data_IF_958596815168
#
_entry.id   IF_958596815168
#
_cell.length_a   1.000
_cell.length_b   1.000
_cell.length_c   1.000
_cell.angle_alpha   90.00
_cell.angle_beta   90.00
_cell.angle_gamma   90.00
#
_symmetry.space_group_name_H-M   'P 1'
#
loop_
_entity.id
_entity.type
_entity.pdbx_description
1 polymer ?
#
# COMPACT_ATOMS: atom_id res chain seq x y z
N UNK A 1 3.62 1.30 -14.19
CA UNK A 1 2.71 1.21 -15.43
C UNK A 1 3.23 2.74 -16.43
N UNK A 2 2.42 2.50 -17.09
CA UNK A 2 2.55 3.25 -18.58
C UNK A 2 1.16 4.18 -19.13
N UNK A 3 1.06 5.28 -19.43
CA UNK A 3 0.14 5.80 -20.05
C UNK A 3 0.14 6.38 -21.24
N UNK A 4 -0.89 6.46 -22.33
CA UNK A 4 -0.63 7.11 -23.66
C UNK A 4 -1.46 8.14 -23.93
N UNK A 5 -1.41 9.49 -24.55
CA UNK A 5 -2.54 10.18 -24.84
C UNK A 5 -2.05 10.79 -26.19
N UNK A 6 -2.72 11.42 -26.95
CA UNK A 6 -2.96 12.67 -27.64
C UNK A 6 -3.47 13.69 -27.70
N UNK A 7 -2.39 14.90 -28.03
CA UNK A 7 -2.54 16.32 -28.24
C UNK A 7 -2.30 16.52 -29.57
N UNK A 8 -3.68 16.75 -30.54
CA UNK A 8 -3.66 17.55 -31.75
C UNK A 8 -2.72 16.40 -32.47
N UNK A 9 -1.37 16.52 -32.74
CA UNK A 9 -0.70 16.11 -33.70
C UNK A 9 0.50 15.46 -32.76
N UNK A 10 0.43 15.83 -31.52
CA UNK A 10 1.44 14.83 -30.77
C UNK A 10 0.91 13.66 -30.05
N UNK A 11 1.77 12.46 -30.16
CA UNK A 11 1.53 11.48 -28.99
C UNK A 11 2.63 11.28 -27.97
N UNK A 12 2.12 11.40 -26.45
CA UNK A 12 2.71 11.88 -25.47
C UNK A 12 2.68 10.32 -24.63
N UNK A 13 3.60 9.80 -23.63
CA UNK A 13 3.49 8.71 -22.73
C UNK A 13 4.01 9.11 -21.44
N UNK A 14 3.46 8.92 -20.26
CA UNK A 14 3.93 8.99 -19.02
C UNK A 14 4.19 7.70 -18.46
N UNK A 15 5.07 7.40 -18.27
CA UNK A 15 5.47 5.78 -17.17
C UNK A 15 5.89 6.49 -15.54
N UNK A 16 5.50 5.18 -14.73
CA UNK A 16 5.70 5.15 -13.81
C UNK A 16 7.31 4.84 -13.26
N UNK A 17 8.17 5.20 -12.80
CA UNK A 17 9.47 4.45 -12.07
C UNK A 17 9.58 4.26 -10.68
N UNK A 18 10.44 3.13 -10.54
CA UNK A 18 11.09 3.13 -9.29
C UNK A 18 12.42 2.93 -9.44
N UNK A 19 12.87 3.11 -10.49
CA UNK A 19 14.40 2.34 -10.48
C UNK A 19 15.06 2.76 -12.45
N UNK A 20 14.26 2.51 -13.21
CA UNK A 20 14.28 3.76 -14.49
C UNK A 20 13.11 3.52 -15.54
N UNK A 21 12.67 4.11 -16.18
CA UNK A 21 12.61 5.80 -15.97
C UNK A 21 11.42 6.42 -16.90
N UNK A 22 11.19 8.13 -16.61
CA UNK A 22 10.75 9.22 -17.58
C UNK A 22 9.68 9.46 -18.34
N UNK A 23 9.08 10.90 -18.42
CA UNK A 23 7.97 11.34 -19.03
C UNK A 23 8.33 12.05 -20.63
N UNK A 24 7.63 10.98 -21.70
CA UNK A 24 8.77 10.61 -23.36
C UNK A 24 7.25 11.09 -24.07
N UNK A 25 8.10 12.14 -25.38
CA UNK A 25 7.42 12.41 -26.36
C UNK A 25 7.36 11.06 -27.67
N UNK A 26 6.24 10.30 -27.51
CA UNK A 26 6.22 9.15 -28.25
C UNK A 26 5.53 9.41 -30.08
N UNK A 27 5.48 10.89 -30.24
CA UNK A 27 4.80 11.12 -31.23
C UNK A 27 5.57 10.67 -32.75
N UNK A 28 6.36 10.31 -32.35
CA UNK A 28 7.89 9.04 -33.28
C UNK A 28 7.73 7.59 -32.34
N UNK A 29 7.07 6.97 -32.55
CA UNK A 29 7.48 5.57 -31.57
C UNK A 29 8.34 4.58 -31.96
N UNK A 30 9.26 4.87 -33.07
CA UNK A 30 10.24 4.26 -33.60
C UNK A 30 11.57 5.16 -32.81
N UNK A 31 11.44 6.28 -32.42
CA UNK A 31 12.33 7.15 -31.29
C UNK A 31 11.52 7.67 -30.66
N UNK A 32 11.38 7.47 -29.35
CA UNK A 32 10.54 8.24 -28.04
C UNK A 32 11.96 9.18 -27.64
N UNK A 33 11.84 10.43 -27.23
CA UNK A 33 12.35 11.07 -26.68
C UNK A 33 11.66 11.53 -25.36
N UNK A 34 12.72 11.47 -24.22
CA UNK A 34 12.27 12.31 -23.09
C UNK A 34 11.99 13.79 -23.16
N UNK A 35 10.73 13.61 -22.72
CA UNK A 35 10.54 15.75 -22.94
C UNK A 35 10.71 16.22 -21.24
N UNK A 36 10.38 15.07 -20.13
CA UNK A 36 10.32 15.89 -18.91
C UNK A 36 10.83 14.51 -17.94
N UNK A 37 11.24 15.03 -16.17
CA UNK A 37 10.82 14.07 -15.64
C UNK A 37 10.82 14.95 -14.47
N UNK A 38 9.89 14.59 -13.30
CA UNK A 38 8.93 15.32 -12.02
C UNK A 38 9.12 14.39 -11.34
N UNK A 39 9.67 14.44 -9.70
CA UNK A 39 8.77 14.14 -8.38
C UNK A 39 8.10 15.13 -7.66
N UNK A 40 6.77 14.64 -7.62
CA UNK A 40 5.60 15.40 -7.52
C UNK A 40 5.78 15.99 -6.01
N UNK A 41 6.46 15.25 -5.30
CA UNK A 41 6.49 15.74 -3.43
C UNK A 41 7.66 16.58 -3.45
N UNK A 42 8.61 16.80 -4.38
CA UNK A 42 9.69 17.40 -4.42
C UNK A 42 9.07 18.97 -5.18
N UNK A 43 8.48 18.44 -6.37
CA UNK A 43 7.89 19.46 -7.11
C UNK A 43 6.60 20.41 -6.33
N UNK A 44 5.91 19.58 -5.60
CA UNK A 44 4.86 20.08 -4.88
C UNK A 44 4.51 19.73 -3.00
N UNK A 45 5.35 20.04 -2.48
CA UNK A 45 5.47 19.60 -1.25
C UNK A 45 4.26 19.92 -0.47
N UNK A 46 3.23 20.39 -0.61
CA UNK A 46 1.82 20.50 -0.42
C UNK A 46 1.16 19.17 -0.52
N UNK A 47 1.62 17.41 -1.08
CA UNK A 47 0.78 16.97 -1.75
C UNK A 47 0.83 16.08 -0.30
N UNK A 48 1.99 15.83 0.52
CA UNK A 48 2.74 15.12 1.57
C UNK A 48 1.64 15.78 2.95
N UNK A 49 1.16 14.58 3.90
CA UNK A 49 0.05 14.31 4.79
C UNK A 49 1.13 14.27 6.51
N UNK A 50 1.96 15.68 6.40
CA UNK A 50 2.51 14.97 7.53
C UNK A 50 2.33 14.66 8.78
N UNK A 51 0.79 15.13 9.05
CA UNK A 51 0.60 14.54 10.74
C UNK A 51 -0.30 13.37 10.66
N UNK A 52 0.02 12.76 9.34
CA UNK A 52 -0.20 10.84 9.35
C UNK A 52 1.29 10.42 8.98
N UNK A 53 1.40 9.60 10.31
CA UNK A 53 2.47 9.58 10.56
C UNK A 53 2.83 7.96 9.71
N UNK A 54 1.62 7.43 9.46
CA UNK A 54 1.83 5.79 8.59
C UNK A 54 1.97 6.15 7.07
N UNK A 55 1.63 7.28 6.75
CA UNK A 55 1.50 7.34 5.10
C UNK A 55 2.87 8.22 4.60
N UNK A 56 3.64 7.35 4.11
CA UNK A 56 5.13 7.24 4.31
C UNK A 56 5.82 6.63 2.86
N UNK A 57 4.81 5.67 2.15
CA UNK A 57 5.33 5.22 0.60
C UNK A 57 4.55 6.36 0.12
N UNK A 58 5.60 7.36 -0.07
CA UNK A 58 5.20 8.40 -1.34
C UNK A 58 5.53 7.83 -2.35
N UNK A 59 5.08 7.26 -3.63
CA UNK A 59 5.90 7.16 -5.20
C UNK A 59 4.61 6.84 -6.16
N UNK A 60 4.54 7.51 -7.34
CA UNK A 60 3.72 7.22 -8.88
C UNK A 60 3.18 6.02 -8.65
N UNK A 61 1.74 5.76 -8.77
CA UNK A 61 2.24 4.46 -8.51
C UNK A 61 0.79 4.22 -10.21
N UNK A 62 -0.65 4.71 -10.50
CA UNK A 62 -1.28 4.67 -11.39
C UNK A 62 -1.64 6.42 -12.05
N UNK A 63 -1.89 6.44 -13.39
CA UNK A 63 -2.09 7.44 -13.73
C UNK A 63 -3.25 8.05 -14.57
N UNK A 64 -4.24 9.21 -14.93
CA UNK A 64 -4.99 9.00 -15.76
C UNK A 64 -5.27 10.20 -16.31
N UNK A 65 -5.35 10.49 -17.77
CA UNK A 65 -5.34 11.86 -18.46
C UNK A 65 -6.86 11.69 -19.28
N UNK A 66 -6.73 13.10 -18.78
CA UNK A 66 -8.78 13.43 -19.54
C UNK A 66 -8.65 14.81 -20.32
N UNK A 67 -9.17 15.11 -21.39
CA UNK A 67 -9.38 16.26 -21.92
C UNK A 67 -10.12 17.29 -20.86
N UNK A 68 -9.96 17.97 -20.21
CA UNK A 68 -11.03 19.03 -19.22
C UNK A 68 -11.11 20.05 -19.95
N UNK A 69 -12.27 21.28 -20.31
CA UNK A 69 -12.45 22.75 -20.86
C UNK A 69 -11.19 22.82 -22.01
N UNK A 70 -10.80 21.99 -22.88
CA UNK A 70 -9.67 22.33 -23.69
C UNK A 70 -8.48 21.84 -23.51
N UNK A 71 -8.45 21.88 -22.18
CA UNK A 71 -7.11 21.71 -21.13
C UNK A 71 -6.46 19.91 -21.17
N UNK A 72 -5.66 19.40 -21.05
CA UNK A 72 -5.08 17.92 -21.17
C UNK A 72 -4.84 17.87 -19.53
N UNK A 73 -5.61 17.21 -18.40
CA UNK A 73 -5.77 17.04 -17.11
C UNK A 73 -4.98 15.68 -16.90
N UNK A 74 -4.26 15.43 -16.33
CA UNK A 74 -3.58 14.50 -15.42
C UNK A 74 -4.10 14.36 -13.88
N UNK A 75 -4.58 12.93 -13.53
CA UNK A 75 -4.47 12.62 -11.98
C UNK A 75 -3.57 11.80 -12.35
N UNK A 76 -2.44 12.28 -11.00
CA UNK A 76 -1.59 10.85 -10.54
C UNK A 76 -1.80 10.88 -9.50
N UNK A 77 -2.21 8.79 -9.58
CA UNK A 77 -2.58 8.43 -8.09
C UNK A 77 -0.48 8.12 -7.33
N UNK A 78 -0.56 8.96 -6.06
CA UNK A 78 0.57 9.28 -5.67
C UNK A 78 0.83 8.60 -4.06
N UNK A 79 -0.21 7.17 -4.57
CA UNK A 79 0.02 6.77 -2.85
C UNK A 79 -0.58 6.92 -1.75
N UNK A 80 0.27 7.11 -0.91
CA UNK A 80 0.21 7.65 0.35
C UNK A 80 0.20 9.71 0.67
N UNK A 81 0.47 9.93 -0.57
CA UNK A 81 0.29 11.43 -0.76
C UNK A 81 -1.10 11.44 -1.70
N UNK A 82 -1.88 10.65 -2.27
CA UNK A 82 -3.67 10.99 -3.02
C UNK A 82 -3.68 11.32 -4.19
N UNK A 83 -4.49 11.48 -4.72
CA UNK A 83 -4.74 11.84 -6.20
C UNK A 83 -4.18 13.29 -6.72
N UNK A 84 -3.30 13.34 -7.18
CA UNK A 84 -2.80 14.74 -7.92
C UNK A 84 -3.46 15.28 -8.99
N UNK A 85 -3.76 16.14 -9.34
CA UNK A 85 -4.17 17.11 -10.83
C UNK A 85 -3.34 17.64 -11.04
N UNK A 86 -3.26 17.62 -12.66
CA UNK A 86 -1.84 18.61 -13.34
C UNK A 86 -2.39 18.90 -14.32
N UNK A 87 -2.42 20.20 -14.77
CA UNK A 87 -2.57 20.67 -15.90
C UNK A 87 -1.41 20.42 -16.97
N UNK A 88 -1.45 19.03 -17.72
CA UNK A 88 -0.12 19.26 -18.27
C UNK A 88 -0.25 19.23 -20.05
N UNK A 89 -1.25 19.94 -20.26
CA UNK A 89 -1.81 20.25 -21.67
C UNK A 89 0.05 21.21 -22.48
N UNK A 90 1.18 21.61 -21.55
CA UNK A 90 2.88 21.38 -21.77
C UNK A 90 3.51 20.53 -20.79
N UNK A 91 3.42 19.50 -21.07
CA UNK A 91 4.24 17.88 -20.23
C UNK A 91 5.90 18.44 -19.49
N UNK A 92 6.30 19.63 -20.19
CA UNK A 92 7.50 19.78 -20.39
C UNK A 92 7.56 20.79 -19.00
N UNK A 93 6.33 21.61 -18.37
CA UNK A 93 5.73 22.30 -17.33
C UNK A 93 4.80 22.24 -16.95
N UNK A 94 4.28 21.09 -16.40
CA UNK A 94 2.98 20.61 -15.50
C UNK A 94 3.04 21.69 -14.50
N UNK A 95 1.16 21.59 -14.07
CA UNK A 95 0.87 23.11 -13.15
C UNK A 95 -0.09 22.28 -12.14
N UNK A 96 0.07 22.31 -10.90
CA UNK A 96 -0.71 21.68 -10.44
C UNK A 96 -1.97 22.39 -10.09
N UNK A 97 -3.11 21.91 -10.13
CA UNK A 97 -4.36 22.55 -9.50
C UNK A 97 -5.10 22.15 -8.68
N UNK A 98 -5.42 21.03 -8.12
CA UNK A 98 -5.00 20.22 -6.80
C UNK A 98 -5.20 18.76 -6.05
N UNK A 99 -5.40 18.61 -5.07
CA UNK A 99 -5.07 17.03 -4.92
C UNK A 99 -5.70 16.53 -3.60
N UNK A 100 -5.94 15.49 -3.32
CA UNK A 100 -6.95 15.19 -2.34
C UNK A 100 -5.98 14.27 -0.71
N UNK A 101 -6.68 14.62 0.23
CA UNK A 101 -5.95 13.99 1.99
C UNK A 101 -6.84 13.30 2.00
N UNK A 102 -6.19 11.85 2.83
CA UNK A 102 -7.11 10.91 3.01
C UNK A 102 -7.74 11.52 4.42
N UNK A 103 -9.13 11.42 4.56
CA UNK A 103 -9.82 11.50 6.14
C UNK A 103 -9.28 10.61 6.81
N UNK A 104 -9.18 11.50 8.12
CA UNK A 104 -8.99 10.68 9.36
C UNK A 104 -9.67 10.99 10.85
N UNK A 105 -10.20 10.35 11.67
CA UNK A 105 -9.80 9.05 11.29
C UNK A 105 -10.73 8.38 10.13
N UNK A 106 -9.93 6.79 9.58
CA UNK A 106 -10.40 6.48 8.76
C UNK A 106 -11.94 5.86 8.97
N UNK A 107 -12.46 6.50 8.11
CA UNK A 107 -14.10 6.18 7.95
C UNK A 107 -14.55 4.70 7.54
N UNK A 108 -14.23 4.36 7.14
CA UNK A 108 -14.58 3.12 6.78
C UNK A 108 -14.44 1.48 7.86
N UNK A 109 -12.98 2.17 8.44
CA UNK A 109 -12.58 1.27 9.72
C UNK A 109 -13.37 1.56 11.03
N UNK A 110 -13.75 3.08 11.15
CA UNK A 110 -14.80 3.52 12.16
C UNK A 110 -15.85 3.13 11.88
N UNK A 111 -16.54 3.35 10.83
CA UNK A 111 -18.16 2.63 10.43
C UNK A 111 -18.17 0.96 10.96
N UNK A 112 -16.90 0.24 10.17
CA UNK A 112 -16.89 -1.14 10.49
C UNK A 112 -16.41 -1.98 11.62
N UNK A 113 -16.08 -1.06 12.57
CA UNK A 113 -15.22 -1.53 13.68
C UNK A 113 -15.40 -0.72 15.37
N UNK A 114 -15.96 0.79 14.61
CA UNK A 114 -15.58 1.38 16.20
C UNK A 114 -14.32 1.65 16.42
N UNK A 115 -13.24 1.72 15.83
CA UNK A 115 -11.42 1.92 16.03
C UNK A 115 -11.93 3.03 15.42
N UNK A 116 -10.80 4.09 15.95
CA UNK A 116 -10.73 5.28 15.03
C UNK A 116 -9.06 5.18 15.14
N UNK A 117 -8.42 4.75 13.86
CA UNK A 117 -6.98 4.81 13.30
C UNK A 117 -6.87 5.93 12.67
N UNK A 118 -5.41 5.93 12.32
CA UNK A 118 -5.41 6.77 10.64
C UNK A 118 -5.66 6.18 9.18
N UNK A 119 -5.42 6.50 8.29
CA UNK A 119 -5.91 5.94 7.40
C UNK A 119 -4.81 5.04 6.81
N UNK A 120 -4.75 3.95 5.83
CA UNK A 120 -3.35 3.05 5.47
C UNK A 120 -3.12 4.09 4.16
N UNK A 121 -3.55 4.66 3.29
CA UNK A 121 -3.21 5.07 2.11
C UNK A 121 -3.28 4.16 0.76
N UNK A 122 -2.44 4.04 -0.18
CA UNK A 122 -2.29 3.32 -0.78
C UNK A 122 -3.74 3.76 -1.95
N UNK A 123 -2.77 5.06 -2.30
CA UNK A 123 -4.10 5.50 -3.36
C UNK A 123 -3.65 5.09 -4.84
N UNK A 124 -4.90 3.96 -5.06
CA UNK A 124 -3.82 3.61 -6.25
C UNK A 124 -4.04 3.83 -8.03
N UNK A 125 -5.84 3.99 -8.21
CA UNK A 125 -6.24 4.60 -9.10
C UNK A 125 -7.52 5.42 -9.28
N UNK A 126 -7.21 6.71 -10.15
CA UNK A 126 -8.44 7.51 -9.96
C UNK A 126 -8.95 7.80 -11.36
N UNK A 127 -10.38 8.05 -11.85
CA UNK A 127 -11.00 8.50 -12.48
C UNK A 127 -12.08 9.67 -12.46
N UNK A 128 -11.67 10.74 -13.25
CA UNK A 128 -13.07 11.76 -13.33
C UNK A 128 -14.24 11.13 -14.11
N UNK A 129 -15.39 11.90 -13.08
CA UNK A 129 -16.60 11.44 -13.64
C UNK A 129 -16.68 11.90 -14.96
N UNK A 130 -17.66 11.59 -16.09
CA UNK A 130 -17.86 11.99 -17.60
C UNK A 130 -18.31 13.70 -17.48
N UNK A 131 -18.74 14.73 -16.73
CA UNK A 131 -18.94 15.77 -17.14
C UNK A 131 -17.52 16.49 -15.75
N UNK A 132 -17.58 16.04 -15.24
CA UNK A 132 -15.58 16.26 -14.33
C UNK A 132 -16.01 17.17 -12.78
N UNK A 133 -17.42 16.83 -12.45
CA UNK A 133 -18.17 17.48 -11.56
C UNK A 133 -17.66 16.20 -10.18
N UNK A 134 -17.21 14.96 -10.14
CA UNK A 134 -17.06 14.14 -9.21
C UNK A 134 -14.96 14.14 -10.24
N UNK A 135 -14.08 13.26 -8.88
CA UNK A 135 -12.83 12.62 -9.27
C UNK A 135 -13.55 11.45 -8.20
N UNK A 136 -13.23 10.45 -8.59
CA UNK A 136 -13.28 8.60 -8.03
C UNK A 136 -12.30 8.22 -7.93
N UNK A 137 -11.69 7.65 -6.64
CA UNK A 137 -10.58 7.34 -6.11
C UNK A 137 -10.94 5.80 -5.77
N UNK A 138 -9.49 4.71 -5.88
CA UNK A 138 -9.77 3.12 -5.78
C UNK A 138 -8.08 3.05 -4.97
N UNK A 139 -8.51 3.13 -4.01
CA UNK A 139 -7.19 2.29 -2.83
C UNK A 139 -6.88 0.56 -2.91
N UNK A 140 -5.89 0.62 -3.14
CA UNK A 140 -5.41 -1.00 -3.07
C UNK A 140 -4.37 -1.61 -2.04
N UNK A 141 -4.94 -2.17 -1.13
CA UNK A 141 -4.50 -2.76 0.14
C UNK A 141 -5.13 -4.04 0.03
N UNK A 142 -3.61 -4.50 0.34
CA UNK A 142 -3.38 -6.64 0.24
C UNK A 142 -2.94 -6.97 1.76
N UNK A 143 -2.57 -5.99 2.95
CA UNK A 143 -2.74 -5.94 4.12
C UNK A 143 -4.02 -5.73 5.20
N UNK A 144 -4.73 -6.62 5.17
CA UNK A 144 -6.10 -6.19 5.60
C UNK A 144 -6.26 -6.33 7.75
N UNK A 145 -4.77 -6.22 8.06
CA UNK A 145 -4.23 -6.85 9.21
C UNK A 145 -2.99 -5.74 10.09
N UNK A 146 -3.10 -4.70 10.11
CA UNK A 146 -2.59 -3.74 11.18
C UNK A 146 -1.71 -4.43 12.51
N UNK A 147 -0.72 -4.12 13.16
CA UNK A 147 0.16 -4.79 13.81
C UNK A 147 0.22 -3.43 14.94
N UNK A 148 -0.16 -3.81 16.33
CA UNK A 148 0.25 -3.07 17.11
C UNK A 148 1.61 -3.65 17.98
N UNK A 149 2.44 -3.43 18.06
CA UNK A 149 4.06 -3.74 18.64
C UNK A 149 4.36 -3.12 20.30
N UNK A 150 4.43 -3.59 21.34
CA UNK A 150 4.79 -2.61 22.23
C UNK A 150 6.20 -3.03 22.97
N UNK A 151 7.60 -2.65 23.31
CA UNK A 151 7.93 -2.83 24.89
C UNK A 151 7.19 -2.86 26.08
N UNK A 152 6.96 -3.81 26.53
CA UNK A 152 6.54 -3.69 28.06
C UNK A 152 6.61 -3.97 28.82
N UNK A 153 8.27 -3.92 28.92
CA UNK A 153 8.95 -3.31 30.06
C UNK A 153 9.63 -1.43 29.72
N UNK A 154 9.49 -1.22 28.85
CA UNK A 154 9.80 0.57 28.97
C UNK A 154 8.19 1.21 28.49
N UNK A 155 7.32 0.84 28.39
CA UNK A 155 5.70 0.79 27.78
C UNK A 155 5.88 2.08 26.58
N UNK A 156 6.94 1.48 25.95
CA UNK A 156 6.87 1.86 24.25
C UNK A 156 6.91 1.43 23.35
N UNK A 157 6.59 1.87 22.42
CA UNK A 157 5.58 1.57 21.19
C UNK A 157 7.01 0.91 19.81
N UNK A 158 6.51 -0.56 19.58
CA UNK A 158 7.62 -0.92 18.30
C UNK A 158 7.02 -0.67 17.48
N UNK A 159 7.80 -0.37 16.58
CA UNK A 159 7.46 -0.07 14.77
C UNK A 159 7.68 -1.02 13.97
N UNK A 160 6.76 -1.79 13.69
CA UNK A 160 6.72 -3.65 12.98
C UNK A 160 5.72 -3.62 12.21
N UNK A 161 6.28 -4.20 11.23
CA UNK A 161 4.92 -5.09 10.29
C UNK A 161 5.24 -6.43 10.42
N UNK A 162 4.62 -7.32 10.29
CA UNK A 162 4.51 -9.05 10.14
C UNK A 162 5.36 -9.20 8.72
N UNK A 163 6.01 -10.62 8.62
CA UNK A 163 6.64 -11.20 7.67
C UNK A 163 6.02 -11.44 6.53
N UNK A 164 6.08 -11.10 5.30
CA UNK A 164 5.19 -11.70 4.40
C UNK A 164 4.54 -13.10 4.29
N UNK A 165 6.06 -14.38 4.54
CA UNK A 165 5.47 -15.64 4.23
C UNK A 165 5.91 -16.36 5.16
N UNK A 166 5.52 -15.33 6.45
CA UNK A 166 5.31 -16.34 8.08
C UNK A 166 4.08 -16.51 8.29
N UNK A 167 3.58 -17.08 9.83
CA UNK A 167 2.19 -17.54 10.46
C UNK A 167 2.12 -16.05 10.77
N UNK A 168 0.86 -15.42 9.77
CA UNK A 168 0.59 -14.26 10.52
C UNK A 168 -0.61 -14.58 12.04
N UNK A 169 -0.30 -13.07 12.66
CA UNK A 169 -1.20 -13.29 13.72
C UNK A 169 -2.62 -12.58 13.21
N UNK A 170 -3.60 -13.65 13.75
CA UNK A 170 -4.93 -13.39 13.36
C UNK A 170 -5.58 -12.10 14.14
N UNK A 171 -6.53 -11.42 13.53
CA UNK A 171 -7.37 -10.39 14.38
C UNK A 171 -7.42 -10.61 15.88
N UNK A 172 -7.09 -9.71 16.82
CA UNK A 172 -7.20 -10.23 18.09
C UNK A 172 -6.35 -10.79 19.08
N UNK A 173 -5.41 -12.14 17.66
CA UNK A 173 -4.60 -12.69 18.68
C UNK A 173 -2.92 -11.51 18.65
N UNK A 174 -2.48 -12.20 19.59
CA UNK A 174 -1.11 -11.54 20.57
C UNK A 174 -0.07 -12.35 20.92
N UNK A 175 1.09 -12.32 20.53
CA UNK A 175 2.12 -13.07 20.89
C UNK A 175 2.80 -12.00 22.20
N UNK A 176 3.51 -12.45 23.07
CA UNK A 176 4.05 -12.04 24.28
C UNK A 176 5.05 -12.68 24.54
N UNK A 177 6.28 -12.18 24.94
CA UNK A 177 6.92 -13.03 25.58
C UNK A 177 8.46 -12.15 25.54
N UNK A 178 9.41 -12.91 26.14
CA UNK A 178 10.65 -11.78 27.07
C UNK A 178 11.67 -12.38 25.42
N UNK A 179 12.47 -11.34 25.51
CA UNK A 179 13.54 -11.14 24.03
C UNK A 179 14.23 -11.97 24.56
N UNK A 180 15.50 -12.12 23.28
CA UNK A 180 16.77 -13.21 23.55
C UNK A 180 17.32 -12.47 22.32
N UNK A 181 18.88 -11.88 22.09
CA UNK A 181 19.67 -11.13 21.25
C UNK A 181 20.59 -12.56 20.66
N UNK A 182 19.80 -12.28 19.18
CA UNK A 182 20.66 -14.20 18.60
C UNK A 182 21.76 -13.53 17.52
N UNK A 183 21.98 -12.25 17.23
CA UNK A 183 22.96 -11.96 16.46
C UNK A 183 22.05 -11.77 14.89
N UNK A 184 22.76 -12.00 13.63
CA UNK A 184 22.31 -11.41 12.78
C UNK A 184 21.71 -12.67 12.37
N UNK A 185 21.74 -13.97 12.60
CA UNK A 185 21.81 -15.48 12.34
C UNK A 185 21.87 -16.07 10.73
N UNK A 186 23.31 -15.07 10.56
CA UNK A 186 23.21 -15.87 8.98
C UNK A 186 24.26 -16.93 9.08
N UNK A 187 24.38 -17.85 8.01
CA UNK A 187 25.23 -19.05 7.99
C UNK A 187 26.80 -18.79 8.56
N UNK A 188 27.10 -18.07 8.58
CA UNK A 188 28.84 -17.39 8.05
C UNK A 188 28.90 -16.90 10.24
N UNK A 189 27.53 -16.82 11.02
CA UNK A 189 28.00 -16.26 12.02
C UNK A 189 27.84 -17.32 13.31
N UNK A 190 27.74 -16.95 14.59
CA UNK A 190 27.87 -17.94 15.56
C UNK A 190 26.17 -18.12 15.64
N UNK A 191 26.21 -19.69 16.45
CA UNK A 191 25.36 -19.89 15.90
C UNK A 191 24.02 -19.71 17.15
N UNK A 192 23.10 -19.55 16.89
CA UNK A 192 21.68 -19.18 17.38
C UNK A 192 21.66 -19.87 18.74
N UNK A 193 21.50 -19.63 19.90
CA UNK A 193 21.27 -20.46 20.94
C UNK A 193 20.09 -20.92 21.13
N UNK A 194 19.31 -22.00 22.09
CA UNK A 194 17.85 -22.53 22.06
C UNK A 194 17.35 -21.63 22.91
N UNK A 195 16.00 -21.16 22.96
CA UNK A 195 15.14 -20.22 23.57
C UNK A 195 14.24 -21.40 24.58
N UNK A 196 14.14 -21.18 25.37
CA UNK A 196 12.94 -21.94 26.54
C UNK A 196 11.54 -21.94 26.12
N UNK A 197 10.92 -22.08 25.00
CA UNK A 197 9.92 -22.36 24.74
C UNK A 197 8.38 -21.08 24.80
N UNK A 198 8.74 -19.91 25.01
CA UNK A 198 8.56 -18.79 25.26
C UNK A 198 8.87 -17.22 25.05
N UNK A 199 9.93 -17.24 24.16
CA UNK A 199 10.97 -16.25 24.13
C UNK A 199 10.65 -15.69 22.64
N UNK A 200 10.84 -14.33 22.15
CA UNK A 200 11.24 -13.90 20.64
C UNK A 200 12.67 -13.56 20.52
N UNK A 201 12.94 -13.99 20.01
CA UNK A 201 14.20 -14.43 18.64
C UNK A 201 14.54 -12.75 18.23
N UNK A 202 15.22 -11.92 18.73
CA UNK A 202 15.62 -10.68 18.25
C UNK A 202 16.85 -10.51 17.35
N UNK A 203 16.86 -10.57 16.09
CA UNK A 203 17.69 -10.66 14.50
C UNK A 203 17.91 -9.39 14.47
N UNK A 204 19.16 -9.19 13.84
CA UNK A 204 19.93 -8.02 13.21
C UNK A 204 19.82 -7.92 11.86
N UNK A 205 19.48 -7.08 11.34
CA UNK A 205 19.18 -6.99 9.65
C UNK A 205 20.75 -7.17 9.17
N UNK A 206 21.22 -7.45 7.64
CA UNK A 206 22.37 -7.77 7.61
C UNK A 206 22.93 -8.89 7.20
N UNK A 207 23.81 -8.95 6.51
CA UNK A 207 24.80 -9.84 5.68
C UNK A 207 24.23 -10.80 4.66
N UNK A 208 22.95 -11.45 5.09
CA UNK A 208 22.76 -12.07 4.31
C UNK A 208 20.78 -12.15 4.41
N UNK A 209 19.86 -12.62 3.54
CA UNK A 209 18.48 -12.15 3.40
C UNK A 209 17.56 -12.79 4.48
N UNK A 210 16.76 -11.75 4.72
CA UNK A 210 15.78 -12.86 5.97
C UNK A 210 14.98 -13.65 5.85
N UNK A 211 15.08 -14.49 4.91
CA UNK A 211 14.39 -15.84 4.41
C UNK A 211 15.76 -16.84 4.88
N UNK A 212 17.04 -16.53 5.01
CA UNK A 212 18.49 -17.21 5.19
C UNK A 212 18.57 -17.02 7.30
N UNK A 213 17.55 -16.75 7.46
CA UNK A 213 17.91 -16.14 8.85
C UNK A 213 17.18 -17.18 9.55
N UNK A 214 15.53 -17.50 9.35
CA UNK A 214 14.72 -17.63 9.89
C UNK A 214 15.12 -19.49 10.27
N UNK A 215 15.62 -20.39 9.01
CA UNK A 215 16.31 -21.49 9.51
C UNK A 215 17.62 -21.98 10.28
N UNK A 216 17.88 -20.46 10.39
CA UNK A 216 18.87 -20.57 11.79
C UNK A 216 18.18 -20.45 13.46
N UNK A 217 16.84 -19.85 13.35
CA UNK A 217 16.25 -19.45 14.54
C UNK A 217 15.32 -20.60 14.80
N UNK A 218 14.78 -21.24 13.91
CA UNK A 218 13.88 -22.77 13.87
C UNK A 218 14.75 -23.94 14.43
N UNK A 219 15.99 -23.82 13.68
CA UNK A 219 16.94 -25.28 13.86
C UNK A 219 17.34 -24.84 15.32
N UNK A 220 17.39 -23.96 15.99
CA UNK A 220 18.23 -24.18 17.74
C UNK A 220 16.74 -23.99 18.40
N UNK A 221 15.63 -23.46 18.06
CA UNK A 221 14.22 -23.51 18.60
C UNK A 221 14.26 -23.14 20.00
N UNK A 222 12.97 -23.40 20.55
CA UNK A 222 12.59 -23.05 21.26
C UNK A 222 12.09 -21.23 21.68
N UNK A 223 12.07 -20.55 20.28
CA UNK A 223 11.31 -19.76 20.33
C UNK A 223 9.74 -19.36 19.56
N UNK A 224 9.01 -18.73 19.76
CA UNK A 224 7.56 -18.76 19.77
C UNK A 224 7.50 -17.51 18.76
N UNK A 225 8.40 -16.22 18.10
CA UNK A 225 8.58 -15.80 17.15
C UNK A 225 10.26 -15.03 16.98
N UNK A 226 10.16 -14.50 15.78
CA UNK A 226 10.95 -13.72 15.70
C UNK A 226 10.59 -12.14 15.72
N UNK A 227 12.26 -11.25 15.82
CA UNK A 227 11.89 -9.85 15.89
C UNK A 227 13.14 -9.13 15.01
N UNK A 228 12.84 -8.68 14.20
CA UNK A 228 13.98 -8.23 13.44
C UNK A 228 14.07 -6.69 13.28
N UNK A 229 15.44 -6.14 13.79
CA UNK A 229 15.89 -4.63 13.43
C UNK A 229 16.91 -4.10 12.81
N UNK A 230 16.72 -2.81 12.45
CA UNK A 230 17.48 -2.50 11.44
C UNK A 230 19.54 -2.05 11.70
N UNK A 231 19.76 -2.46 10.62
CA UNK A 231 21.39 -2.13 10.18
C UNK A 231 21.62 -0.53 10.49
N UNK A 232 23.04 -0.71 10.18
CA UNK A 232 23.87 0.94 10.09
C UNK A 232 23.84 0.84 8.92
N UNK A 233 23.30 2.11 8.22
CA UNK A 233 23.65 2.81 6.70
C UNK A 233 22.76 3.64 6.81
N UNK A 234 22.47 4.76 5.23
CA UNK A 234 22.04 5.65 5.20
C UNK A 234 20.60 5.63 5.00
N UNK A 235 20.38 4.15 4.72
CA UNK A 235 19.32 3.57 3.85
C UNK A 235 18.48 2.80 5.33
N UNK A 236 19.09 2.84 6.16
CA UNK A 236 18.71 1.86 7.82
C UNK A 236 18.53 2.56 8.55
N UNK A 237 18.93 2.33 9.93
CA UNK A 237 18.86 3.21 11.13
C UNK A 237 17.47 3.00 12.07
N UNK A 238 17.24 4.41 12.33
CA UNK A 238 15.56 4.66 12.46
C UNK A 238 14.55 4.58 11.44
N UNK A 239 15.09 4.55 10.00
CA UNK A 239 13.95 3.76 8.95
C UNK A 239 13.62 2.82 9.66
N UNK A 240 12.11 2.58 9.09
CA UNK A 240 11.78 1.54 9.00
C UNK A 240 11.53 0.76 7.77
N UNK A 241 11.00 -0.45 7.62
CA UNK A 241 11.12 -1.34 6.05
C UNK A 241 10.34 -2.60 6.19
N UNK A 242 9.39 -2.68 4.43
CA UNK A 242 9.17 -3.87 4.26
C UNK A 242 9.59 -5.20 4.90
N UNK A 243 9.02 -6.51 5.00
CA UNK A 243 10.04 -7.46 5.16
C UNK A 243 9.61 -8.82 4.79
N UNK A 244 9.86 -8.74 3.03
CA UNK A 244 10.10 -10.03 2.27
C UNK A 244 10.73 -11.48 3.35
N UNK A 245 10.10 -12.08 3.27
CA UNK A 245 10.68 -13.23 4.31
C UNK A 245 9.69 -14.45 4.29
N UNK A 246 10.51 -15.94 4.54
CA UNK A 246 9.77 -17.43 4.42
C UNK A 246 10.05 -17.78 5.26
N UNK A 247 9.42 -18.19 6.49
CA UNK A 247 9.11 -19.30 7.64
C UNK A 247 8.19 -20.32 8.66
N UNK A 248 8.45 -20.70 9.43
CA UNK A 248 7.34 -21.61 10.10
C UNK A 248 7.29 -20.92 11.87
N UNK A 249 7.74 -20.27 11.72
CA UNK A 249 7.42 -19.29 12.76
C UNK A 249 7.46 -18.12 12.54
N UNK A 250 5.93 -16.78 13.63
CA UNK A 250 5.65 -15.71 13.08
C UNK A 250 6.89 -14.70 13.12
N UNK A 251 7.31 -13.79 12.52
CA UNK A 251 8.21 -12.86 12.54
C UNK A 251 7.71 -11.30 11.80
N UNK A 252 8.66 -10.31 13.27
CA UNK A 252 7.93 -8.98 13.04
C UNK A 252 8.70 -8.09 12.94
N UNK A 253 9.07 -7.08 12.04
CA UNK A 253 10.07 -5.96 11.86
C UNK A 253 9.74 -5.30 10.61
N UNK A 254 10.35 -4.41 9.93
CA UNK A 254 11.99 -4.51 10.47
C UNK A 254 11.69 -3.16 11.47
N UNK A 255 11.84 -3.10 12.81
CA UNK A 255 11.78 -2.31 13.79
C UNK A 255 13.31 -1.29 13.31
N UNK A 256 12.95 0.32 13.48
CA UNK A 256 14.00 1.13 14.02
C UNK A 256 15.15 0.71 14.68
N UNK A 257 16.44 1.03 14.39
CA UNK A 257 17.41 0.17 15.28
C UNK A 257 17.81 0.69 16.39
N UNK A 258 17.56 2.02 16.72
CA UNK A 258 16.79 2.60 17.94
C UNK A 258 16.41 1.73 19.41
N UNK A 259 15.21 1.29 18.64
CA UNK A 259 14.23 0.19 19.16
C UNK A 259 14.44 -0.79 19.82
N UNK A 260 15.63 -1.53 18.91
CA UNK A 260 16.46 -2.94 18.37
C UNK A 260 17.21 -2.58 19.92
N UNK A 261 18.21 -1.73 19.81
CA UNK A 261 18.69 -1.47 20.94
C UNK A 261 18.25 -1.42 22.45
N UNK A 262 17.03 -0.26 22.37
CA UNK A 262 16.67 -0.06 23.85
C UNK A 262 16.04 -1.26 24.25
N UNK A 263 15.50 -2.46 23.70
CA UNK A 263 15.50 -3.83 24.14
C UNK A 263 16.41 -4.59 25.16
N UNK A 264 17.62 -4.31 24.70
CA UNK A 264 18.88 -4.53 25.84
C UNK A 264 19.46 -3.37 26.80
N UNK A 265 19.02 -2.10 26.79
CA UNK A 265 19.02 -1.17 27.92
C UNK A 265 20.62 -0.98 26.78
N UNK A 266 20.97 -0.86 25.31
CA UNK A 266 22.10 -0.65 25.09
C UNK A 266 22.02 0.79 24.38
N UNK A 267 22.53 1.86 24.80
CA UNK A 267 23.01 3.12 24.01
C UNK A 267 22.86 3.10 22.69
N UNK A 268 21.79 4.14 21.95
CA UNK A 268 21.94 4.23 20.28
C UNK A 268 22.60 5.81 20.24
N UNK A 269 23.12 6.10 18.99
CA UNK A 269 23.54 7.03 18.20
C UNK A 269 23.42 7.02 17.06
N UNK A 270 22.44 7.82 16.40
CA UNK A 270 21.93 7.57 15.20
C UNK A 270 22.89 8.32 13.90
N UNK A 271 23.77 9.31 14.44
CA UNK A 271 24.39 9.96 13.79
C UNK A 271 25.48 9.01 12.98
N UNK A 272 26.32 8.04 14.15
CA UNK A 272 26.70 7.53 13.98
C UNK A 272 26.78 6.16 12.95
N UNK A 273 24.95 5.79 13.70
CA UNK A 273 24.96 4.73 12.93
C UNK A 273 24.25 5.05 11.38
N UNK A 274 24.30 6.19 11.07
CA UNK A 274 23.75 6.83 9.40
C UNK A 274 25.23 6.71 9.07
N UNK A 275 26.45 6.96 9.39
CA UNK A 275 27.55 6.81 9.03
C UNK A 275 28.45 5.74 8.61
N UNK A 276 27.98 4.61 9.38
CA UNK A 276 28.34 2.99 8.87
C UNK A 276 27.80 2.75 7.48
N UNK A 277 28.65 1.66 7.33
CA UNK A 277 28.73 1.20 6.13
C UNK A 277 28.22 -0.69 5.89
N UNK A 278 27.35 -0.65 7.10
CA UNK A 278 26.66 -1.83 7.61
C UNK A 278 27.45 -2.84 7.82
N UNK A 279 28.63 -2.87 8.04
CA UNK A 279 29.52 -4.11 8.65
C UNK A 279 29.68 -4.00 9.84
N UNK A 280 29.09 -3.51 11.15
CA UNK A 280 29.31 -3.23 12.67
C UNK A 280 27.92 -4.01 12.42
N UNK A 281 28.08 -4.60 13.63
CA UNK A 281 27.02 -5.25 14.51
C UNK A 281 26.97 -4.85 15.72
N UNK A 282 25.69 -4.60 16.25
CA UNK A 282 25.20 -4.28 17.43
C UNK A 282 25.87 -4.67 18.75
N UNK A 283 26.13 -4.14 19.58
CA UNK A 283 27.38 -4.57 20.71
C UNK A 283 26.45 -5.29 21.75
N UNK A 284 25.64 -5.85 21.78
CA UNK A 284 24.89 -6.89 22.47
C UNK A 284 25.28 -8.03 22.56
N UNK A 285 25.74 -8.37 23.50
CA UNK A 285 26.14 -10.07 23.55
C UNK A 285 25.46 -11.56 22.86
N UNK A 286 25.42 -12.16 22.37
CA UNK A 286 24.32 -13.22 21.76
C UNK A 286 24.25 -14.54 22.86
N UNK A 287 22.65 -14.45 23.11
CA UNK A 287 21.71 -14.85 24.10
C UNK A 287 21.70 -13.82 25.36
N UNK A 288 22.07 -12.72 25.18
CA UNK A 288 21.80 -11.84 25.81
C UNK A 288 19.96 -11.63 25.92
N UNK A 289 19.12 -11.62 27.20
CA UNK A 289 17.94 -11.66 27.67
C UNK A 289 17.59 -10.14 27.79
N UNK A 290 16.40 -9.64 26.95
CA UNK A 290 16.24 -8.11 26.98
C UNK A 290 14.72 -8.06 27.55
N UNK A 291 14.03 -7.27 27.32
CA UNK A 291 12.66 -6.77 27.76
C UNK A 291 11.57 -7.87 27.19
N UNK A 292 10.72 -7.67 27.41
CA UNK A 292 9.22 -8.22 27.39
C UNK A 292 8.82 -7.47 26.74
N UNK A 293 8.30 -8.32 25.03
CA UNK A 293 7.37 -7.24 24.13
C UNK A 293 6.31 -8.19 24.08
N UNK A 294 5.25 -7.30 23.29
CA UNK A 294 4.12 -8.05 22.80
C UNK A 294 4.04 -7.08 21.44
N UNK A 295 3.17 -8.24 20.57
CA UNK A 295 2.68 -7.68 18.98
C UNK A 295 1.15 -8.17 19.08
N UNK A 296 0.28 -7.60 18.78
CA UNK A 296 -0.97 -7.33 18.45
C UNK A 296 -1.80 -7.66 16.83
N UNK A 297 -1.98 -8.23 16.27
CA UNK A 297 -3.10 -7.56 15.12
C UNK A 297 -4.27 -7.40 15.52
N UNK A 298 -4.21 -6.28 14.70
CA UNK A 298 -6.22 -5.63 14.87
C UNK A 298 -6.49 -6.02 13.35
N UNK A 299 -7.79 -5.84 13.16
CA UNK A 299 -8.23 -5.54 11.42
C UNK A 299 -8.30 -3.84 11.20
N UNK A 300 -7.69 -3.75 10.00
CA UNK A 300 -7.83 -2.34 9.87
C UNK A 300 -9.09 -1.77 8.50
N UNK A 301 -8.71 -2.63 7.34
CA UNK A 301 -9.97 -2.51 6.60
C UNK A 301 -9.45 -3.76 5.31
N UNK A 302 -10.18 -2.97 4.31
CA UNK A 302 -9.48 -3.91 2.96
C UNK A 302 -9.70 -2.18 1.90
N UNK A 303 -8.80 -2.26 1.47
CA UNK A 303 -8.55 -0.87 -0.08
C UNK A 303 -9.84 -0.74 -0.42
N UNK A 304 -10.41 0.56 -0.45
CA UNK A 304 -11.65 0.72 -0.72
C UNK A 304 -11.66 2.40 -1.77
N UNK A 305 -13.11 2.61 -2.20
CA UNK A 305 -13.52 3.60 -2.60
C UNK A 305 -13.98 4.61 -2.01
N UNK A 306 -13.16 5.63 -2.77
CA UNK A 306 -13.48 7.67 -2.25
C UNK A 306 -14.27 8.08 -3.39
N UNK A 307 -15.19 9.31 -3.33
CA UNK A 307 -15.30 10.27 -4.22
C UNK A 307 -15.31 11.43 -3.45
N UNK A 308 -14.29 12.04 -4.41
CA UNK A 308 -14.30 13.48 -3.95
C UNK A 308 -15.02 14.50 -5.29
N UNK A 309 -15.40 15.80 -4.83
CA UNK A 309 -15.43 17.09 -5.21
C UNK A 309 -14.32 17.26 -6.18
N UNK A 310 -14.57 16.88 -7.68
CA UNK A 310 -13.18 17.56 -8.60
C UNK A 310 -12.73 18.59 -8.61
N UNK A 311 -13.53 20.02 -7.98
CA UNK A 311 -13.02 20.98 -8.16
C UNK A 311 -12.24 21.51 -6.87
N UNK A 312 -12.46 20.66 -5.70
CA UNK A 312 -12.05 21.23 -4.34
C UNK A 312 -10.73 19.90 -3.49
N UNK A 313 -10.77 18.61 -4.63
CA UNK A 313 -10.09 17.65 -3.91
C UNK A 313 -10.85 17.26 -2.79
N UNK A 314 -12.12 17.69 -2.07
CA UNK A 314 -12.78 17.57 -1.09
C UNK A 314 -13.89 15.97 -0.66
N UNK A 315 -13.23 14.92 0.30
CA UNK A 315 -14.45 14.04 0.03
C UNK A 315 -15.47 13.97 0.66
N UNK A 316 -16.35 13.25 -0.35
CA UNK A 316 -17.53 13.50 -0.33
C UNK A 316 -18.70 12.17 0.29
N UNK A 317 -17.90 10.97 0.30
CA UNK A 317 -18.49 9.67 0.40
C UNK A 317 -17.37 8.77 0.25
N UNK A 318 -17.30 7.81 0.56
CA UNK A 318 -16.38 6.41 0.47
C UNK A 318 -17.45 5.02 0.29
N UNK A 319 -16.86 4.51 -0.16
CA UNK A 319 -17.70 2.80 -0.63
C UNK A 319 -16.78 2.12 0.20
N UNK A 320 -16.79 0.70 0.65
CA UNK A 320 -16.59 -0.44 0.42
C UNK A 320 -17.40 -1.87 0.32
N UNK A 321 -17.08 -2.79 -0.10
CA UNK A 321 -17.89 -4.12 -0.05
C UNK A 321 -18.32 -4.49 1.35
N UNK A 322 -19.56 -4.99 1.16
CA UNK A 322 -19.60 -5.79 2.89
C UNK A 322 -18.92 -6.56 3.50
N UNK A 323 -18.21 -7.01 2.30
CA UNK A 323 -17.26 -8.54 2.69
C UNK A 323 -16.31 -7.47 3.10
N UNK A 324 -15.73 -6.53 2.87
CA UNK A 324 -14.16 -6.00 3.35
C UNK A 324 -14.23 -5.66 4.77
N UNK A 325 -15.28 -5.02 5.20
CA UNK A 325 -15.84 -4.83 6.76
C UNK A 325 -15.45 -5.53 7.74
N UNK A 326 -15.35 -6.85 7.35
CA UNK A 326 -15.55 -7.97 7.81
C UNK A 326 -14.29 -8.84 8.59
N UNK A 327 -13.49 -8.90 9.79
CA UNK A 327 -12.29 -9.44 10.23
C UNK A 327 -11.86 -10.97 9.63
N UNK A 328 -13.72 -11.52 9.94
CA UNK A 328 -13.47 -12.92 9.27
C UNK A 328 -13.10 -13.49 7.93
N UNK A 329 -12.72 -12.53 6.97
CA UNK A 329 -12.70 -12.48 5.72
C UNK A 329 -11.36 -11.70 5.40
N UNK A 330 -10.45 -11.72 6.53
CA UNK A 330 -9.08 -10.91 6.42
C UNK A 330 -7.99 -12.24 5.87
N UNK A 331 -8.34 -13.53 6.01
CA UNK A 331 -7.23 -14.66 5.67
C UNK A 331 -8.57 -15.27 4.80
N UNK A 332 -7.99 -16.48 3.77
CA UNK A 332 -9.24 -17.37 2.92
C UNK A 332 -9.83 -16.82 1.93
N UNK A 333 -10.49 -15.90 1.73
CA UNK A 333 -11.60 -15.18 0.85
C UNK A 333 -11.14 -14.93 -0.21
N UNK A 334 -9.53 -14.16 -0.12
CA UNK A 334 -9.18 -13.95 -1.25
C UNK A 334 -9.44 -12.25 -1.14
N UNK A 335 -8.23 -11.34 -2.16
CA UNK A 335 -8.43 -10.10 -1.89
C UNK A 335 -9.62 -9.70 -1.71
N UNK A 336 -9.97 -8.54 -0.72
CA UNK A 336 -11.19 -8.11 -0.74
C UNK A 336 -11.22 -6.09 -0.89
N UNK A 337 -9.96 -6.16 -2.28
CA UNK A 337 -10.02 -4.77 -2.11
C UNK A 337 -10.33 -4.32 -3.66
N UNK A 338 -9.96 -3.07 -4.11
CA UNK A 338 -10.41 -2.99 -5.27
C UNK A 338 -8.86 -2.26 -6.36
N UNK A 339 -9.08 -2.09 -7.24
CA UNK A 339 -7.49 -2.38 -8.00
C UNK A 339 -8.19 -1.12 -8.71
N UNK A 340 -8.80 -0.86 -9.31
CA UNK A 340 -9.31 0.16 -10.77
C UNK A 340 -10.62 0.75 -10.71
N UNK A 341 -11.27 1.97 -10.88
CA UNK A 341 -12.10 2.40 -11.49
C UNK A 341 -12.36 2.90 -12.81
N UNK A 342 -13.38 2.64 -13.46
CA UNK A 342 -13.54 3.17 -15.00
C UNK A 342 -15.06 3.72 -14.91
N UNK A 343 -15.00 4.90 -15.19
CA UNK A 343 -16.10 5.98 -15.09
C UNK A 343 -16.64 6.04 -16.53
N UNK A 344 -18.69 5.73 -16.36
CA UNK A 344 -19.31 5.45 -17.32
C UNK A 344 -19.22 6.89 -18.60
N UNK A 345 -18.69 6.67 -19.89
CA UNK A 345 -18.94 7.26 -21.25
C UNK A 345 -20.17 7.50 -21.39
N UNK A 346 -21.38 7.21 -20.86
CA UNK A 346 -23.15 7.74 -21.17
C UNK A 346 -23.86 8.06 -20.37
N UNK A 347 -23.31 7.68 -18.83
CA UNK A 347 -24.19 8.33 -17.51
C UNK A 347 -22.73 9.02 -16.88
N UNK A 348 -22.93 10.23 -16.57
CA UNK A 348 -21.78 10.95 -15.77
C UNK A 348 -22.03 10.56 -14.25
N UNK A 349 -22.75 10.09 -14.25
CA UNK A 349 -23.11 9.65 -12.40
C UNK A 349 -22.68 8.28 -12.35
N UNK A 350 -22.09 7.06 -12.98
CA UNK A 350 -21.96 6.22 -12.96
C UNK A 350 -20.61 5.41 -13.05
N UNK A 351 -19.94 4.50 -12.31
CA UNK A 351 -18.55 3.80 -12.49
C UNK A 351 -18.92 2.59 -12.06
N UNK A 352 -17.89 2.07 -12.56
CA UNK A 352 -17.46 0.92 -12.65
C UNK A 352 -16.20 0.02 -12.05
N UNK A 353 -16.42 -1.25 -11.33
CA UNK A 353 -15.10 -1.25 -10.47
C UNK A 353 -14.43 -2.59 -11.00
N UNK A 354 -13.10 -2.94 -11.08
CA UNK A 354 -12.39 -4.39 -10.88
C UNK A 354 -12.17 -4.57 -9.14
N UNK A 355 -12.41 -5.17 -8.18
CA UNK A 355 -12.59 -5.20 -7.02
C UNK A 355 -12.40 -6.62 -6.45
N UNK A 356 -10.75 -7.03 -7.17
CA UNK A 356 -10.25 -8.53 -7.02
C UNK A 356 -11.71 -9.86 -6.53
N UNK A 357 -11.84 -10.35 -5.41
CA UNK A 357 -12.15 -11.51 -5.13
C UNK A 357 -13.50 -11.06 -4.65
N UNK A 358 -14.26 -9.77 -4.06
CA UNK A 358 -15.23 -9.26 -4.07
C UNK A 358 -16.03 -9.08 -5.84
N UNK A 359 -15.45 -8.95 -6.38
CA UNK A 359 -15.63 -9.43 -8.25
C UNK A 359 -15.70 -8.00 -8.55
N UNK A 360 -17.02 -7.91 -9.87
CA UNK A 360 -17.22 -6.65 -10.75
C UNK A 360 -18.18 -6.15 -9.87
N UNK A 361 -17.92 -4.55 -9.85
CA UNK A 361 -19.05 -3.71 -9.11
C UNK A 361 -19.46 -2.69 -9.70
N UNK A 362 -20.72 -2.05 -9.67
CA UNK A 362 -21.83 -0.83 -10.18
C UNK A 362 -21.84 -0.03 -9.31
N UNK A 363 -21.08 1.20 -9.51
CA UNK A 363 -22.01 2.55 -8.56
C UNK A 363 -22.52 3.68 -9.41
N UNK A 364 -23.35 4.11 -8.65
CA UNK A 364 -24.04 5.39 -9.28
C UNK A 364 -23.80 6.42 -8.38
N UNK A 365 -23.60 7.58 -8.77
CA UNK A 365 -23.32 8.81 -7.55
C UNK A 365 -24.70 9.38 -7.66
N UNK A 366 -25.44 9.53 -6.29
CA UNK A 366 -26.43 9.95 -5.86
C UNK A 366 -26.62 11.34 -4.76
N UNK A 367 -26.44 12.43 -4.81
CA UNK A 367 -26.43 12.96 -3.59
C UNK A 367 -25.25 13.65 -3.11
N UNK A 368 -23.88 13.39 -4.11
CA UNK A 368 -23.35 13.04 -3.51
C UNK A 368 -22.56 12.06 -2.60
N UNK A 369 -22.99 10.73 -2.88
CA UNK A 369 -22.91 9.72 -1.97
C UNK A 369 -23.29 8.18 -3.24
N UNK A 370 -21.68 7.60 -2.92
CA UNK A 370 -21.86 6.22 -3.55
C UNK A 370 -22.76 5.33 -3.01
N UNK A 371 -23.58 4.70 -4.68
CA UNK A 371 -24.73 3.77 -4.31
C UNK A 371 -24.40 2.14 -5.06
N UNK A 372 -24.22 1.45 -4.52
CA UNK A 372 -24.21 -0.41 -5.38
C UNK A 372 -25.49 -0.52 -6.07
N UNK A 373 -25.06 -0.61 -7.53
CA UNK A 373 -25.85 -0.38 -8.25
C UNK A 373 -26.31 -2.07 -8.86
N UNK A 374 -25.30 -3.02 -8.94
CA UNK A 374 -25.00 -4.31 -9.45
C UNK A 374 -23.93 -4.61 -9.36
N UNK A 375 -23.69 -5.94 -9.38
CA UNK A 375 -22.21 -6.31 -9.38
C UNK A 375 -22.06 -7.98 -10.24
N UNK A 376 -21.26 -8.46 -10.75
CA UNK A 376 -21.28 -9.49 -11.37
C UNK A 376 -19.64 -10.40 -10.35
N UNK A 377 -20.70 -11.83 -10.51
CA UNK A 377 -19.52 -12.74 -9.93
C UNK A 377 -19.64 -13.94 -10.33
N UNK A 378 -18.78 -14.41 -11.23
CA UNK A 378 -19.23 -15.76 -12.01
C UNK A 378 -19.15 -17.06 -10.84
N UNK A 379 -19.15 -18.00 -11.87
CA UNK A 379 -19.29 -19.49 -11.11
C UNK A 379 -17.80 -19.92 -10.66
N UNK A 380 -17.41 -19.71 -9.65
CA UNK A 380 -15.62 -19.92 -9.08
C UNK A 380 -15.29 -18.66 -8.08
N UNK A 381 -15.98 -17.76 -7.98
CA UNK A 381 -15.40 -16.79 -7.86
C UNK A 381 -14.96 -15.67 -8.69
N UNK A 382 -13.96 -14.88 -8.38
CA UNK A 382 -13.27 -13.77 -9.37
C UNK A 382 -12.00 -13.54 -9.18
N UNK A 383 -10.83 -12.65 -9.46
CA UNK A 383 -10.00 -11.98 -9.68
C UNK A 383 -9.86 -10.71 -10.36
N UNK A 384 -10.54 -9.88 -10.35
CA UNK A 384 -11.05 -8.92 -11.07
C UNK A 384 -9.90 -7.78 -11.25
N UNK A 385 -8.64 -7.48 -11.88
CA UNK A 385 -7.74 -7.02 -12.09
C UNK A 385 -8.15 -5.43 -13.01
N UNK A 386 -7.74 -5.54 -14.25
CA UNK A 386 -8.59 -4.59 -14.43
C UNK A 386 -10.20 -4.28 -14.82
N UNK A 387 -10.58 -2.99 -15.43
CA UNK A 387 -11.37 -2.44 -15.82
C UNK A 387 -11.70 -1.33 -16.60
N UNK A 388 -12.37 -1.42 -17.89
CA UNK A 388 -11.94 -0.56 -19.15
C UNK A 388 -13.82 0.01 -19.46
N UNK A 389 -13.98 1.08 -19.71
CA UNK A 389 -15.71 1.06 -20.44
C UNK A 389 -14.95 1.31 -22.08
N UNK A 390 -15.78 0.84 -22.79
CA UNK A 390 -15.89 1.11 -24.20
C UNK A 390 -17.33 1.07 -24.90
N UNK A 391 -17.03 1.23 -26.12
CA UNK A 391 -18.98 1.56 -27.38
C UNK A 391 -18.34 1.02 -28.28
N UNK A 392 -19.69 -0.14 -28.44
CA UNK A 392 -19.82 -0.79 -29.64
C UNK A 392 -21.20 -0.40 -30.33
N UNK A 393 -21.63 -0.10 -31.32
CA UNK A 393 -23.06 0.00 -31.65
C UNK A 393 -24.23 1.21 -30.96
N UNK A 394 -23.64 1.69 -30.59
CA UNK A 394 -23.84 2.84 -29.67
C UNK A 394 -24.10 2.10 -28.33
N UNK A 395 -24.00 1.32 -27.67
CA UNK A 395 -24.02 0.42 -26.79
C UNK A 395 -22.78 0.54 -25.50
N UNK A 396 -22.83 1.23 -24.68
CA UNK A 396 -21.95 1.21 -23.99
C UNK A 396 -21.42 -0.56 -23.32
N UNK A 397 -20.29 -0.87 -23.27
CA UNK A 397 -19.56 -2.26 -22.71
C UNK A 397 -18.73 -1.77 -21.60
N UNK A 398 -18.00 -2.85 -20.55
CA UNK A 398 -17.40 -2.92 -19.97
C UNK A 398 -16.21 -3.80 -19.90
N UNK A 399 -15.38 -3.89 -20.34
CA UNK A 399 -13.77 -4.87 -20.46
C UNK A 399 -13.44 -5.06 -19.02
N UNK A 400 -13.72 -6.16 -18.66
CA UNK A 400 -13.34 -6.43 -16.97
C UNK A 400 -12.31 -7.60 -16.65
N UNK A 401 -11.28 -7.40 -16.71
CA UNK A 401 -9.94 -8.55 -16.94
C UNK A 401 -9.39 -9.21 -15.50
N UNK A 402 -9.65 -10.62 -15.49
CA UNK A 402 -9.50 -11.50 -14.68
C UNK A 402 -8.69 -11.70 -14.13
N UNK A 403 -7.80 -12.15 -13.55
CA UNK A 403 -6.06 -12.78 -13.49
C UNK A 403 -6.69 -14.35 -13.62
N UNK A 404 -7.70 -15.19 -13.07
CA UNK A 404 -7.77 -16.73 -13.39
C UNK A 404 -8.57 -16.83 -14.30
N UNK A 405 -9.26 -16.05 -15.16
CA UNK A 405 -10.39 -16.19 -15.86
C UNK A 405 -9.87 -15.71 -17.23
N UNK A 406 -9.50 -14.71 -17.12
CA UNK A 406 -9.04 -13.51 -18.24
C UNK A 406 -10.22 -12.26 -18.55
N UNK A 407 -10.42 -12.20 -19.76
CA UNK A 407 -11.03 -10.91 -20.01
C UNK A 407 -12.82 -11.15 -20.26
N UNK A 408 -13.57 -10.38 -19.31
CA UNK A 408 -15.27 -10.74 -19.42
C UNK A 408 -15.60 -9.17 -19.85
N UNK A 409 -16.45 -9.16 -21.19
CA UNK A 409 -17.10 -8.18 -21.80
C UNK A 409 -18.47 -7.96 -21.15
N UNK A 410 -18.51 -7.20 -20.79
CA UNK A 410 -20.41 -6.90 -19.64
C UNK A 410 -20.75 -5.37 -20.43
N UNK A 411 -22.31 -5.85 -20.38
CA UNK A 411 -22.90 -4.77 -20.43
C UNK A 411 -23.95 -4.82 -19.07
N UNK A 412 -24.01 -3.10 -18.67
CA UNK A 412 -25.01 -2.96 -17.47
C UNK A 412 -26.41 -2.73 -17.73
N UNK A 413 -27.20 -3.53 -17.32
CA UNK A 413 -28.67 -3.98 -17.95
C UNK A 413 -29.78 -3.20 -17.20
N UNK A 414 -28.99 -2.44 -16.21
CA UNK A 414 -29.77 -1.51 -15.06
C UNK A 414 -30.18 -2.73 -13.81
N UNK A 415 -30.07 -2.49 -12.50
CA UNK A 415 -30.11 -3.04 -11.51
C UNK A 415 -31.48 -3.66 -11.17
N UNK A 416 -31.90 -4.52 -10.03
CA UNK A 416 -32.75 -5.32 -9.73
C UNK A 416 -33.83 -4.30 -8.88
#
# INVERSE_FOLDING_TARGET
>A
MLLAWQDGLKAYAVLVDDEEGEDVDITNPRRPVKIAEYDLDALFPQILQPDQPTLTEVFFHDVTVKRIEGRQVMVASYWDAGYVALDVSDPTRPRYIGDTDFTNPDPELLESTGEAQVPEGNGHQAEFTRDNEYLIGADEDFSPLGLEGRNLTDDTTLSASQGSDTPQLEPGEAIQGQTVFVGRACDTDPAVPPGDGSQVAVVERGECDFTDKLPNVERAGGYIAVLIFNREGSDACTATLGMSVEGDIPTFGVIPRDQGYALFDEPYDDEACLTGDGTETAPIPIGTVGDEVVFTSYFDGWGYVHLFDASTGTELDTYAIREAHKPRFASGFGALSVHEVATSSINPSRAYLSYYAGGFRVLDIRNNELADVGSFIDRGGNNFWGVQVFSSDNTEYVAASDIDFGLYILKYTGGP
#
